data_IF_936709595417
#
_entry.id   IF_936709595417
#
_cell.length_a   1.000
_cell.length_b   1.000
_cell.length_c   1.000
_cell.angle_alpha   90.00
_cell.angle_beta   90.00
_cell.angle_gamma   90.00
#
_symmetry.space_group_name_H-M   'P 1'
#
loop_
_entity.id
_entity.type
_entity.pdbx_description
1 polymer ?
#
# COMPACT_ATOMS: atom_id res chain seq x y z
N UNK A 1 -44.51 23.13 28.19
CA UNK A 1 -43.14 21.97 28.33
C UNK A 1 -43.41 21.94 29.92
N UNK A 2 -43.36 20.40 30.36
CA UNK A 2 -43.14 20.36 31.51
C UNK A 2 -41.71 20.37 31.85
N UNK A 3 -41.41 20.87 33.34
CA UNK A 3 -40.12 20.42 33.90
C UNK A 3 -39.05 19.59 33.66
N UNK A 4 -39.57 18.31 33.37
CA UNK A 4 -39.21 17.02 33.01
C UNK A 4 -38.98 17.04 31.74
N UNK A 5 -39.81 17.43 30.53
CA UNK A 5 -39.52 17.80 29.68
C UNK A 5 -38.34 18.47 28.72
N UNK A 6 -37.93 19.77 29.98
CA UNK A 6 -36.65 20.53 29.66
C UNK A 6 -35.56 19.81 30.35
N UNK A 7 -35.96 18.95 31.41
CA UNK A 7 -34.58 18.28 31.13
C UNK A 7 -34.04 17.22 30.71
N UNK A 8 -34.94 16.57 30.20
CA UNK A 8 -34.99 15.38 29.26
C UNK A 8 -33.82 16.21 27.85
N UNK A 9 -34.65 17.40 27.26
CA UNK A 9 -33.86 18.25 25.97
C UNK A 9 -32.88 18.63 26.66
N UNK A 10 -32.20 19.36 27.49
CA UNK A 10 -30.46 19.60 27.99
C UNK A 10 -29.57 18.37 28.02
N UNK A 11 -30.39 17.11 28.33
CA UNK A 11 -29.11 16.10 28.38
C UNK A 11 -28.64 15.57 27.01
N UNK A 12 -30.21 15.42 26.16
CA UNK A 12 -29.92 15.30 25.16
C UNK A 12 -28.72 16.51 23.59
N UNK A 13 -28.88 17.53 24.83
CA UNK A 13 -28.34 18.49 23.61
C UNK A 13 -26.73 18.41 24.13
N UNK A 14 -26.52 17.99 25.14
CA UNK A 14 -25.36 17.47 26.16
C UNK A 14 -24.60 16.57 25.19
N UNK A 15 -25.45 15.71 25.16
CA UNK A 15 -25.19 14.40 24.44
C UNK A 15 -24.36 14.74 23.20
N UNK A 16 -25.23 15.35 22.49
CA UNK A 16 -25.43 16.22 21.26
C UNK A 16 -24.12 17.00 21.19
N UNK A 17 -23.49 17.67 22.04
CA UNK A 17 -22.36 18.62 22.23
C UNK A 17 -20.72 17.69 22.29
N UNK A 18 -20.91 16.86 23.37
CA UNK A 18 -19.84 15.40 23.48
C UNK A 18 -19.40 14.59 22.30
N UNK A 19 -20.47 14.25 21.62
CA UNK A 19 -20.72 13.53 20.14
C UNK A 19 -20.05 14.55 19.37
N UNK A 20 -20.07 15.84 18.80
CA UNK A 20 -19.47 16.67 18.04
C UNK A 20 -18.09 16.50 18.88
N UNK A 21 -17.75 17.19 19.83
CA UNK A 21 -16.54 17.59 20.35
C UNK A 21 -15.80 15.86 20.23
N UNK A 22 -16.28 14.98 20.12
CA UNK A 22 -15.71 13.65 19.79
C UNK A 22 -15.16 13.57 18.28
N UNK A 23 -16.14 13.47 17.35
CA UNK A 23 -15.77 14.34 16.07
C UNK A 23 -14.94 14.85 15.31
N UNK A 24 -14.33 16.17 16.40
CA UNK A 24 -13.85 17.20 15.89
C UNK A 24 -12.76 16.64 16.52
N UNK A 25 -12.15 15.80 17.26
CA UNK A 25 -11.01 15.07 17.74
C UNK A 25 -10.21 13.94 16.99
N UNK A 26 -11.59 13.25 16.24
CA UNK A 26 -11.12 12.17 14.91
C UNK A 26 -10.97 13.07 13.42
N UNK A 27 -11.05 13.62 13.66
CA UNK A 27 -10.85 14.68 11.93
C UNK A 27 -9.89 15.05 12.13
N UNK A 28 -9.65 16.01 13.36
CA UNK A 28 -8.20 16.74 13.51
C UNK A 28 -6.94 15.45 13.35
N UNK A 29 -7.09 14.38 14.11
CA UNK A 29 -6.43 13.28 13.91
C UNK A 29 -6.27 12.60 12.20
N UNK A 30 -7.89 12.95 11.49
CA UNK A 30 -7.23 12.50 10.06
C UNK A 30 -6.42 13.51 9.48
N UNK A 31 -6.47 15.12 10.00
CA UNK A 31 -5.88 16.29 8.90
C UNK A 31 -5.02 16.32 10.41
N UNK A 32 -3.90 16.04 10.58
CA UNK A 32 -2.56 16.94 11.60
C UNK A 32 -2.72 18.45 11.06
N UNK A 33 -3.06 19.29 11.93
CA UNK A 33 -3.23 20.78 11.35
C UNK A 33 -1.29 20.94 11.53
N UNK A 34 -0.59 21.10 10.87
CA UNK A 34 0.73 21.72 10.21
C UNK A 34 1.82 20.35 9.93
N UNK A 35 1.02 19.36 9.73
CA UNK A 35 1.62 18.43 8.09
C UNK A 35 1.36 18.68 6.99
N UNK A 36 2.72 18.65 6.17
CA UNK A 36 2.81 19.17 4.77
C UNK A 36 2.38 18.28 3.97
N UNK A 37 1.46 17.03 4.15
CA UNK A 37 0.36 16.43 3.49
C UNK A 37 -0.91 16.26 3.97
N UNK A 38 -2.33 16.11 2.84
CA UNK A 38 -3.69 15.84 3.22
C UNK A 38 -3.36 13.69 3.10
N UNK A 39 -3.19 13.23 4.67
CA UNK A 39 -3.34 12.12 4.32
C UNK A 39 -3.94 11.32 3.39
N UNK A 40 -5.17 11.71 3.25
CA UNK A 40 -6.06 11.65 2.06
C UNK A 40 -5.53 11.78 0.39
N UNK A 41 -4.77 12.48 0.23
CA UNK A 41 -3.79 12.76 -0.92
C UNK A 41 -2.77 11.40 -1.37
N UNK A 42 -2.17 10.99 0.34
CA UNK A 42 -1.25 9.98 0.19
C UNK A 42 -1.52 8.77 -0.14
N UNK A 43 -2.34 8.85 0.48
CA UNK A 43 -3.51 7.34 0.62
C UNK A 43 -3.68 7.03 -1.14
N UNK A 44 -4.72 8.20 -1.40
CA UNK A 44 -5.24 8.21 -3.08
C UNK A 44 -3.83 7.85 -3.52
N UNK A 45 -2.66 8.61 -3.52
CA UNK A 45 -1.61 8.35 -5.13
C UNK A 45 -0.86 7.24 -4.68
N UNK A 46 -1.09 6.46 -3.15
CA UNK A 46 -0.57 5.00 -3.25
C UNK A 46 -1.67 4.40 -4.00
N UNK A 47 -2.64 4.39 -3.46
CA UNK A 47 -3.77 3.22 -4.11
C UNK A 47 -3.55 3.39 -5.82
N UNK A 48 -3.20 4.22 -5.93
CA UNK A 48 -3.04 4.95 -7.60
C UNK A 48 -2.04 3.77 -8.33
N UNK A 49 -0.85 4.24 -7.51
CA UNK A 49 0.17 3.15 -8.00
C UNK A 49 0.13 1.98 -7.79
N UNK A 50 -0.69 1.63 -6.90
CA UNK A 50 -0.78 0.31 -6.73
C UNK A 50 -1.38 -0.29 -8.06
N UNK A 51 -2.53 0.36 -8.90
CA UNK A 51 -3.64 0.04 -9.83
C UNK A 51 -2.11 -0.17 -11.18
N UNK A 52 -1.12 1.08 -10.89
CA UNK A 52 -0.03 1.11 -11.78
C UNK A 52 0.80 0.19 -11.75
N UNK A 53 1.34 -0.38 -10.71
CA UNK A 53 2.13 -1.22 -10.96
C UNK A 53 1.45 -2.43 -11.23
N UNK A 54 0.65 -2.48 -10.54
CA UNK A 54 -0.33 -4.19 -10.87
C UNK A 54 -0.55 -4.45 -12.56
N UNK A 55 -0.72 -3.06 -13.34
CA UNK A 55 -1.04 -2.98 -14.37
C UNK A 55 0.13 -3.16 -15.67
N UNK A 56 1.23 -2.70 -14.84
CA UNK A 56 2.52 -2.42 -15.96
C UNK A 56 3.27 -4.14 -15.34
N UNK A 57 3.16 -5.24 -13.98
CA UNK A 57 3.85 -6.27 -13.79
C UNK A 57 2.63 -7.47 -14.74
N UNK A 58 1.31 -7.30 -14.70
CA UNK A 58 0.57 -8.07 -15.65
C UNK A 58 0.92 -7.87 -16.99
N UNK A 59 1.00 -6.78 -17.80
CA UNK A 59 1.38 -6.37 -18.70
C UNK A 59 2.84 -7.38 -19.32
N UNK A 60 3.98 -7.03 -18.01
CA UNK A 60 5.08 -7.97 -18.32
C UNK A 60 4.85 -9.25 -18.19
N UNK A 61 4.02 -9.81 -17.23
CA UNK A 61 3.78 -11.38 -17.66
C UNK A 61 3.36 -12.05 -18.69
N UNK A 62 2.58 -11.12 -18.89
CA UNK A 62 1.58 -11.41 -20.55
C UNK A 62 2.57 -11.54 -21.86
N UNK A 63 3.57 -10.48 -21.84
CA UNK A 63 4.43 -10.37 -23.12
C UNK A 63 5.39 -11.56 -22.65
N UNK A 64 6.21 -12.08 -21.55
CA UNK A 64 6.54 -13.12 -20.97
C UNK A 64 6.23 -14.43 -21.58
N UNK A 65 4.84 -14.37 -21.10
CA UNK A 65 3.77 -15.67 -21.80
C UNK A 65 3.71 -15.97 -23.01
N UNK A 66 3.74 -14.88 -23.80
CA UNK A 66 3.67 -14.79 -25.77
C UNK A 66 4.92 -15.23 -25.96
N UNK A 67 6.07 -14.50 -25.08
CA UNK A 67 7.58 -15.07 -25.77
C UNK A 67 7.63 -16.36 -25.65
N UNK A 68 7.43 -17.05 -24.52
CA UNK A 68 7.17 -18.46 -24.43
C UNK A 68 6.16 -19.34 -25.12
N UNK A 69 4.89 -19.11 -25.87
CA UNK A 69 4.35 -19.29 -26.87
C UNK A 69 5.11 -19.15 -28.26
N UNK A 70 5.98 -18.24 -28.25
CA UNK A 70 6.18 -18.12 -29.74
C UNK A 70 7.51 -19.51 -29.86
N UNK A 71 8.75 -18.96 -29.05
CA UNK A 71 9.19 -20.33 -28.33
C UNK A 71 9.07 -21.88 -28.13
N UNK A 72 7.71 -22.49 -28.23
CA UNK A 72 6.80 -23.65 -28.52
C UNK A 72 6.53 -23.86 -29.43
N UNK A 73 6.34 -22.91 -30.29
CA UNK A 73 5.93 -23.07 -31.47
C UNK A 73 7.50 -23.29 -32.60
N UNK A 74 8.21 -22.61 -32.48
CA UNK A 74 9.08 -22.49 -32.74
C UNK A 74 10.23 -24.13 -32.55
N UNK A 75 9.80 -24.63 -31.32
CA UNK A 75 10.61 -25.85 -30.43
C UNK A 75 9.72 -26.87 -31.32
N UNK A 76 8.63 -26.75 -31.59
CA UNK A 76 7.92 -27.34 -32.32
C UNK A 76 7.85 -27.70 -33.38
N UNK A 77 8.04 -26.93 -34.41
CA UNK A 77 8.96 -26.89 -35.84
C UNK A 77 10.00 -27.66 -35.98
N UNK A 78 10.73 -27.51 -35.01
CA UNK A 78 11.92 -28.51 -35.08
C UNK A 78 11.82 -29.68 -34.94
N UNK A 79 11.09 -30.33 -34.47
CA UNK A 79 10.81 -32.08 -34.07
C UNK A 79 9.83 -32.30 -34.76
N UNK A 80 9.51 -33.65 -34.90
CA UNK A 80 8.28 -34.39 -35.23
C UNK A 80 8.09 -35.62 -34.26
N UNK A 81 8.86 -35.98 -33.07
CA UNK A 81 8.93 -36.82 -31.77
C UNK A 81 7.40 -36.79 -31.10
N UNK A 82 6.59 -37.61 -31.22
CA UNK A 82 4.95 -37.16 -30.52
C UNK A 82 5.29 -36.81 -29.23
N UNK A 83 6.06 -37.71 -28.23
CA UNK A 83 5.81 -37.12 -26.75
C UNK A 83 6.42 -35.67 -27.10
N UNK A 84 7.42 -35.26 -26.98
CA UNK A 84 7.56 -33.93 -27.47
C UNK A 84 6.71 -33.37 -27.81
N UNK A 85 5.81 -33.48 -29.11
CA UNK A 85 4.36 -32.75 -29.25
C UNK A 85 3.36 -32.33 -28.24
N UNK A 86 3.48 -33.31 -27.37
CA UNK A 86 2.59 -33.82 -26.15
C UNK A 86 2.86 -33.02 -25.13
N UNK A 87 3.65 -33.00 -24.96
CA UNK A 87 4.72 -31.69 -23.87
C UNK A 87 4.26 -30.65 -23.61
N UNK A 88 4.76 -29.94 -25.41
CA UNK A 88 4.48 -28.82 -25.44
C UNK A 88 2.94 -28.44 -25.57
N UNK A 89 1.56 -29.36 -26.21
CA UNK A 89 0.70 -29.29 -26.25
C UNK A 89 0.55 -28.68 -24.54
N UNK A 90 0.63 -29.22 -23.03
CA UNK A 90 0.26 -29.04 -22.48
C UNK A 90 0.57 -27.08 -21.75
N UNK A 91 2.22 -26.90 -22.54
CA UNK A 91 2.58 -25.85 -22.30
C UNK A 91 1.26 -25.01 -22.73
N UNK A 92 1.04 -25.04 -23.87
CA UNK A 92 0.23 -24.20 -24.51
C UNK A 92 -1.49 -24.12 -23.62
N UNK A 93 -1.85 -25.15 -23.23
CA UNK A 93 -2.82 -25.06 -22.08
C UNK A 93 -2.39 -23.92 -21.27
N UNK A 94 -1.13 -24.76 -20.34
CA UNK A 94 -0.69 -23.95 -19.10
C UNK A 94 -0.45 -22.00 -19.48
N UNK A 95 -0.28 -21.72 -21.10
CA UNK A 95 -0.26 -20.42 -21.84
C UNK A 95 -1.65 -19.83 -21.73
N UNK A 96 -2.35 -20.57 -21.98
CA UNK A 96 -4.20 -20.16 -22.61
C UNK A 96 -4.25 -20.12 -20.59
N UNK A 97 -3.82 -20.88 -19.68
CA UNK A 97 -4.78 -20.54 -18.14
C UNK A 97 -4.36 -19.46 -17.47
N UNK A 98 -3.07 -19.25 -18.02
CA UNK A 98 -2.00 -17.77 -17.55
C UNK A 98 -2.57 -16.42 -18.34
N UNK A 99 -2.88 -16.88 -19.11
CA UNK A 99 -3.51 -15.21 -20.01
C UNK A 99 -5.65 -15.34 -19.91
N UNK A 100 -6.10 -16.26 -19.01
CA UNK A 100 -7.04 -16.10 -18.73
C UNK A 100 -7.20 -15.69 -17.06
N UNK A 101 -6.08 -16.23 -16.13
CA UNK A 101 -5.96 -15.64 -15.08
C UNK A 101 -5.59 -14.17 -14.58
N UNK A 102 -4.78 -13.33 -15.61
CA UNK A 102 -4.61 -12.43 -15.85
C UNK A 102 -5.76 -11.95 -16.45
N UNK A 103 -6.69 -11.84 -17.07
CA UNK A 103 -7.25 -11.01 -17.51
C UNK A 103 -8.79 -10.68 -16.77
N UNK A 104 -8.65 -10.97 -15.23
CA UNK A 104 -9.18 -10.56 -13.98
C UNK A 104 -8.88 -9.74 -13.69
N UNK A 105 -7.54 -9.24 -13.92
CA UNK A 105 -6.97 -7.86 -13.33
C UNK A 105 -7.75 -6.64 -13.50
N UNK A 106 -8.37 -6.51 -14.46
CA UNK A 106 -8.71 -5.46 -15.00
C UNK A 106 -10.28 -5.10 -13.77
N UNK A 107 -11.19 -5.89 -13.65
CA UNK A 107 -11.96 -6.03 -12.71
C UNK A 107 -11.42 -5.54 -11.67
N UNK A 108 -9.67 -6.48 -11.08
CA UNK A 108 -9.27 -5.36 -9.56
C UNK A 108 -8.57 -3.93 -9.98
N UNK A 109 -8.41 -3.27 -10.99
CA UNK A 109 -8.31 -2.13 -11.06
C UNK A 109 -9.59 -1.26 -11.34
N UNK A 110 -10.51 -1.42 -11.51
CA UNK A 110 -11.90 -1.57 -11.45
C UNK A 110 -12.65 -1.04 -10.24
N UNK A 111 -12.15 -2.12 -9.16
CA UNK A 111 -12.18 -2.22 -7.73
C UNK A 111 -12.15 -1.39 -6.85
N UNK A 112 -10.42 -1.10 -7.15
CA UNK A 112 -9.56 0.01 -6.68
C UNK A 112 -9.77 1.37 -7.12
N UNK A 113 -10.30 1.87 -8.13
CA UNK A 113 -10.32 3.01 -8.62
C UNK A 113 -11.67 3.43 -8.26
N UNK A 114 -12.66 2.38 -7.67
CA UNK A 114 -13.92 2.94 -6.92
C UNK A 114 -13.72 2.71 -5.63
N UNK A 115 -12.51 2.31 -4.92
CA UNK A 115 -12.54 2.90 -3.23
C UNK A 115 -11.59 4.18 -3.82
N UNK A 116 -10.85 4.45 -4.56
CA UNK A 116 -9.94 5.51 -4.15
C UNK A 116 -11.23 6.70 -4.63
N UNK A 117 -12.26 6.78 -5.73
CA UNK A 117 -13.62 7.45 -5.56
C UNK A 117 -14.23 7.54 -4.50
N UNK A 118 -14.58 6.38 -3.57
CA UNK A 118 -14.92 6.88 -2.19
C UNK A 118 -14.42 7.36 -1.40
N UNK A 119 -12.73 7.27 -1.54
CA UNK A 119 -11.92 7.89 -0.37
C UNK A 119 -12.25 9.54 -0.49
N UNK A 120 -11.87 9.72 -1.65
CA UNK A 120 -11.94 11.18 -2.32
C UNK A 120 -13.52 12.17 -1.99
N UNK A 121 -14.34 11.51 -1.86
CA UNK A 121 -16.16 11.48 -1.42
C UNK A 121 -15.81 12.02 -0.08
N UNK A 122 -14.84 11.15 0.63
CA UNK A 122 -15.09 10.83 2.31
C UNK A 122 -14.46 12.23 2.69
N UNK A 123 -12.97 12.19 1.69
CA UNK A 123 -12.43 13.72 2.30
C UNK A 123 -12.72 15.02 1.97
N UNK A 124 -13.58 15.41 0.87
CA UNK A 124 -14.19 16.42 0.78
C UNK A 124 -15.68 16.65 1.76
N UNK A 125 -16.48 15.63 2.38
CA UNK A 125 -17.13 15.84 3.45
C UNK A 125 -16.59 16.29 5.03
N UNK A 126 -15.28 15.40 4.97
CA UNK A 126 -14.43 16.24 5.95
C UNK A 126 -14.31 17.28 5.57
N UNK A 127 -13.53 18.19 4.67
CA UNK A 127 -12.98 19.40 4.25
C UNK A 127 -14.40 20.00 4.31
N UNK A 128 -15.22 19.72 4.19
CA UNK A 128 -16.25 20.33 4.51
C UNK A 128 -16.95 21.06 5.38
N UNK A 129 -16.75 19.83 6.86
CA UNK A 129 -16.93 19.91 7.85
C UNK A 129 -15.88 20.70 8.63
N UNK A 130 -14.67 20.79 8.20
CA UNK A 130 -13.03 22.15 8.81
C UNK A 130 -14.44 22.96 8.44
N UNK A 131 -14.26 23.22 7.03
CA UNK A 131 -14.67 24.51 6.69
C UNK A 131 -15.94 25.11 7.60
N UNK A 132 -16.52 24.36 8.14
CA UNK A 132 -17.82 25.25 8.47
C UNK A 132 -17.51 25.36 10.20
N UNK A 133 -16.58 24.48 10.57
CA UNK A 133 -15.91 25.37 12.23
C UNK A 133 -14.37 25.83 12.23
N UNK A 134 -14.00 26.50 10.78
CA UNK A 134 -13.40 27.32 10.78
C UNK A 134 -11.60 26.43 11.45
N UNK A 135 -10.52 26.69 10.37
CA UNK A 135 -9.75 26.13 11.18
C UNK A 135 -8.82 26.23 12.61
N UNK A 136 -9.12 27.48 12.72
CA UNK A 136 -7.92 27.75 14.20
C UNK A 136 -8.96 27.04 15.16
N UNK A 137 -10.13 26.75 15.22
CA UNK A 137 -10.85 25.85 16.09
C UNK A 137 -10.60 24.89 16.34
N UNK A 138 -10.15 23.80 15.05
CA UNK A 138 -9.62 22.47 14.89
C UNK A 138 -8.26 22.33 15.39
N UNK A 139 -7.48 23.09 14.88
CA UNK A 139 -5.87 23.33 15.36
C UNK A 139 -5.62 23.26 16.97
N UNK A 140 -6.22 24.09 17.58
CA UNK A 140 -6.70 24.02 18.99
C UNK A 140 -6.96 22.04 19.65
N UNK A 141 -7.67 21.57 18.89
CA UNK A 141 -8.16 20.08 19.84
C UNK A 141 -6.81 18.89 19.02
N UNK A 142 -6.60 18.83 20.45
CA UNK A 142 -5.31 17.72 20.48
C UNK A 142 -5.77 16.30 19.95
N UNK A 143 -5.22 16.39 18.67
CA UNK A 143 -5.40 15.32 18.36
C UNK A 143 -5.35 13.92 18.67
N UNK A 144 -6.34 13.05 18.35
CA UNK A 144 -5.66 11.16 19.44
C UNK A 144 -4.49 10.81 18.21
N UNK A 145 -3.17 10.26 19.06
CA UNK A 145 -2.39 9.77 18.54
C UNK A 145 -2.51 8.46 18.16
N UNK A 146 -2.69 8.09 16.68
CA UNK A 146 -2.33 6.70 16.49
C UNK A 146 -1.59 6.13 16.40
N UNK A 147 -1.26 5.05 17.71
CA UNK A 147 -0.11 4.21 17.95
C UNK A 147 0.28 3.81 16.62
N UNK A 148 2.23 4.21 16.84
CA UNK A 148 3.13 3.94 15.34
C UNK A 148 2.82 2.76 15.17
N UNK A 149 2.85 2.40 13.82
CA UNK A 149 3.36 0.97 13.44
C UNK A 149 4.48 0.31 13.85
N UNK A 150 4.26 -0.71 14.47
CA UNK A 150 5.67 -1.30 15.17
C UNK A 150 6.13 -2.75 14.57
N UNK A 151 7.15 -3.31 14.97
CA UNK A 151 7.14 -4.87 14.53
C UNK A 151 7.30 -4.65 12.44
N UNK A 152 6.77 -5.52 12.49
CA UNK A 152 7.03 -6.01 10.93
C UNK A 152 6.15 -5.33 10.37
N UNK A 153 5.62 -5.00 10.48
CA UNK A 153 4.19 -3.48 9.69
C UNK A 153 5.16 -1.99 9.65
N UNK A 154 6.48 -1.94 10.37
CA UNK A 154 7.25 -0.76 10.23
C UNK A 154 8.07 -1.28 9.11
N UNK A 155 8.42 -1.84 8.19
CA UNK A 155 9.22 -2.58 7.57
C UNK A 155 8.40 -2.76 6.20
N UNK A 156 6.87 -2.65 5.96
CA UNK A 156 6.12 -2.88 5.01
C UNK A 156 5.47 -1.21 4.59
N UNK A 157 6.88 -0.79 3.55
CA UNK A 157 6.98 -0.06 2.77
C UNK A 157 5.51 -0.35 1.43
N UNK A 158 4.87 -0.04 1.38
CA UNK A 158 4.08 0.48 0.27
C UNK A 158 4.87 0.49 -1.02
N UNK A 159 4.35 -0.05 -2.27
CA UNK A 159 5.11 0.70 -3.66
C UNK A 159 5.62 1.80 -3.47
N UNK A 160 6.61 2.15 -4.38
CA UNK A 160 7.31 3.50 -4.13
C UNK A 160 6.59 4.34 -5.61
N UNK A 161 6.23 5.46 -4.95
CA UNK A 161 5.69 6.89 -5.63
C UNK A 161 6.75 6.97 -6.56
N UNK A 162 6.28 7.85 -7.61
CA UNK A 162 6.97 7.98 -8.95
C UNK A 162 8.26 9.31 -8.03
N UNK A 163 9.46 9.23 -8.66
CA UNK A 163 10.38 9.94 -7.83
C UNK A 163 10.90 9.48 -6.49
N UNK A 164 10.44 8.87 -5.63
CA UNK A 164 10.67 8.70 -4.38
C UNK A 164 11.45 6.67 -4.27
N UNK A 165 11.80 6.80 -5.12
CA UNK A 165 12.26 5.49 -5.03
C UNK A 165 13.80 6.01 -4.98
N UNK A 166 14.60 4.62 -4.23
CA UNK A 166 16.08 4.54 -4.18
C UNK A 166 16.89 4.44 -5.59
N UNK A 167 17.35 5.27 -6.00
CA UNK A 167 18.26 5.32 -7.04
C UNK A 167 19.43 4.19 -6.55
N UNK A 168 19.70 3.96 -7.82
CA UNK A 168 20.94 2.91 -8.10
C UNK A 168 22.08 2.93 -6.99
N UNK A 169 22.69 4.37 -7.44
CA UNK A 169 23.55 4.98 -6.89
C UNK A 169 23.68 4.94 -5.54
N UNK A 170 22.30 5.33 -4.88
CA UNK A 170 22.15 4.99 -3.28
C UNK A 170 21.80 3.81 -2.73
N UNK A 171 22.10 2.92 -3.46
CA UNK A 171 22.03 1.63 -3.32
C UNK A 171 23.23 0.73 -3.63
N UNK A 172 24.70 1.32 -4.24
CA UNK A 172 25.48 1.45 -4.71
C UNK A 172 26.15 1.87 -3.36
N UNK A 173 25.83 3.10 -2.97
CA UNK A 173 26.91 3.97 -1.48
C UNK A 173 26.17 2.50 -0.81
N UNK A 174 25.27 2.54 -0.54
CA UNK A 174 24.80 1.46 0.57
C UNK A 174 25.70 -0.10 0.59
N UNK A 175 25.62 -0.77 -0.17
CA UNK A 175 26.28 -1.88 -0.51
C UNK A 175 27.80 -1.63 -0.52
N UNK A 176 28.34 -0.34 -1.03
CA UNK A 176 29.76 -0.37 -1.30
C UNK A 176 30.58 0.56 -0.06
N UNK A 177 30.09 1.38 0.72
CA UNK A 177 30.84 1.63 1.87
C UNK A 177 30.27 3.06 2.45
N UNK A 178 29.50 3.07 3.80
CA UNK A 178 28.76 3.61 4.50
C UNK A 178 28.60 3.18 6.11
N UNK A 179 29.11 3.22 6.90
CA UNK A 179 28.78 2.92 8.19
C UNK A 179 28.02 1.73 9.13
N UNK A 180 29.00 0.73 9.13
CA UNK A 180 28.99 -0.81 10.20
C UNK A 180 29.95 -0.68 10.75
N UNK A 181 30.48 0.99 11.55
CA UNK A 181 31.00 0.56 12.77
C UNK A 181 30.66 1.20 14.15
N UNK A 182 30.01 0.57 14.43
CA UNK A 182 30.37 0.70 16.33
C UNK A 182 29.02 0.24 16.99
N UNK A 183 29.13 -1.01 16.64
CA UNK A 183 28.31 -1.87 18.38
C UNK A 183 28.46 -2.98 18.04
N UNK A 184 29.95 -3.86 17.84
CA UNK A 184 30.35 -4.85 18.66
C UNK A 184 31.53 -5.21 19.36
N UNK A 185 31.75 -5.08 20.39
CA UNK A 185 32.93 -5.56 21.10
C UNK A 185 32.72 -6.86 21.40
N UNK A 186 32.73 -7.87 20.99
CA UNK A 186 32.87 -9.21 21.17
C UNK A 186 33.12 -9.74 19.58
N UNK A 187 34.55 -9.45 19.07
CA UNK A 187 35.08 -10.42 18.03
C UNK A 187 35.37 -11.85 18.47
N UNK A 188 34.59 -12.54 18.02
CA UNK A 188 34.62 -14.40 18.22
C UNK A 188 35.44 -14.46 16.82
N UNK A 189 36.54 -15.16 17.29
CA UNK A 189 37.92 -15.46 16.34
C UNK A 189 37.29 -16.51 15.63
N UNK A 190 38.45 -16.55 14.56
CA UNK A 190 38.36 -17.49 13.55
C UNK A 190 38.40 -19.10 14.26
N UNK A 191 38.89 -18.92 15.40
CA UNK A 191 39.23 -20.22 15.57
C UNK A 191 37.80 -20.71 16.64
N UNK A 192 37.28 -19.69 16.82
CA UNK A 192 36.02 -20.14 17.54
C UNK A 192 34.74 -20.81 16.83
N UNK A 193 34.97 -20.89 15.17
CA UNK A 193 33.85 -21.08 14.44
C UNK A 193 34.24 -22.31 13.75
N UNK A 194 35.63 -22.68 13.77
CA UNK A 194 36.02 -23.95 13.34
C UNK A 194 35.87 -25.05 14.27
N UNK A 195 35.26 -24.46 15.56
CA UNK A 195 35.19 -25.03 16.90
C UNK A 195 33.92 -26.36 16.69
N UNK A 196 32.76 -25.13 15.58
CA UNK A 196 31.25 -25.44 16.02
C UNK A 196 30.53 -26.68 14.52
N UNK A 197 31.98 -27.24 13.29
CA UNK A 197 32.13 -27.82 12.94
C UNK A 197 33.04 -28.92 12.96
N UNK A 198 32.68 -29.77 13.46
CA UNK A 198 33.77 -31.69 13.58
C UNK A 198 33.79 -32.10 12.07
#
# INVERSE_FOLDING_TARGET
MSNQEVDILKHELVGLFEHIQKIRREIAAIRRPGESGDRFDQMSDELDAIVDHTEAATNTIMENVEAIGAAVDQARAGTKEPAVHEALGRVDDHVGEIFTACSFQDITGQRITKVVRSLKFVEERVNALIGMWGRDALAQVQPVEEGGKTGDAALLNGPQLAGEGVSQDDVDRLLNGGDMQAASSGASSQDDIDKLFP
#
